data_IF_843734494562
#
_entry.id   IF_843734494562
#
_cell.length_a   1.000
_cell.length_b   1.000
_cell.length_c   1.000
_cell.angle_alpha   90.00
_cell.angle_beta   90.00
_cell.angle_gamma   90.00
#
_symmetry.space_group_name_H-M   'P 1'
#
loop_
_entity.id
_entity.type
_entity.pdbx_description
1 polymer ?
#
# COMPACT_ATOMS: atom_id res chain seq x y z
N UNK A 1 -20.70 7.86 19.77
CA UNK A 1 -19.51 7.12 20.96
C UNK A 1 -18.07 6.50 20.92
N UNK A 2 -18.55 5.13 19.65
CA UNK A 2 -18.05 3.92 19.25
C UNK A 2 -16.30 4.59 18.61
N UNK A 3 -16.63 6.39 17.95
CA UNK A 3 -15.49 6.61 17.21
C UNK A 3 -14.86 7.27 18.16
N UNK A 4 -15.46 8.30 19.06
CA UNK A 4 -14.93 8.89 20.14
C UNK A 4 -13.99 8.62 20.95
N UNK A 5 -12.95 9.66 21.29
CA UNK A 5 -11.95 9.00 22.83
C UNK A 5 -13.22 8.95 24.02
N UNK A 6 -13.18 8.79 24.93
CA UNK A 6 -13.14 8.59 26.33
C UNK A 6 -13.83 9.93 26.39
N UNK A 7 -13.44 11.31 26.59
CA UNK A 7 -13.58 12.55 26.36
C UNK A 7 -14.37 13.03 25.30
N UNK A 8 -14.81 12.68 24.45
CA UNK A 8 -15.79 12.51 23.31
C UNK A 8 -15.26 13.81 22.66
N UNK A 9 -13.72 14.50 22.02
CA UNK A 9 -13.24 15.65 22.07
C UNK A 9 -11.98 15.35 20.54
N UNK A 10 -12.04 13.80 20.17
CA UNK A 10 -11.20 13.58 19.42
C UNK A 10 -11.56 12.27 18.59
N UNK A 11 -11.12 11.89 17.67
CA UNK A 11 -11.56 10.56 17.14
C UNK A 11 -10.65 9.54 17.93
N UNK A 12 -10.80 8.01 17.85
CA UNK A 12 -10.16 6.79 18.20
C UNK A 12 -9.29 6.88 17.06
N UNK A 13 -7.98 7.47 16.95
CA UNK A 13 -7.20 7.48 15.81
C UNK A 13 -6.65 6.05 15.52
N UNK A 14 -6.39 5.23 16.72
CA UNK A 14 -5.85 3.89 17.12
C UNK A 14 -6.87 3.18 16.21
N UNK A 15 -7.93 3.56 15.99
CA UNK A 15 -9.03 2.43 15.68
C UNK A 15 -9.29 3.24 13.95
N UNK A 16 -8.51 4.15 13.29
CA UNK A 16 -9.04 4.67 12.12
C UNK A 16 -8.15 3.60 10.97
N UNK A 17 -8.47 3.36 10.47
CA UNK A 17 -8.31 3.20 8.96
C UNK A 17 -8.26 4.00 7.54
N UNK A 18 -7.73 4.25 7.26
CA UNK A 18 -7.28 5.27 5.96
C UNK A 18 -7.07 4.63 4.62
N UNK A 19 -8.01 4.26 4.30
CA UNK A 19 -7.74 3.83 2.99
C UNK A 19 -7.98 4.85 1.18
N UNK A 20 -7.46 4.63 0.30
CA UNK A 20 -7.25 4.96 -1.01
C UNK A 20 -7.29 4.54 -2.33
N UNK A 21 -7.32 4.55 -3.20
CA UNK A 21 -6.90 4.41 -4.76
C UNK A 21 -6.29 5.87 -5.47
N UNK A 22 -5.51 5.33 -6.05
CA UNK A 22 -4.84 6.59 -7.09
C UNK A 22 -4.04 7.84 -5.93
N UNK A 23 -4.57 9.11 -6.16
CA UNK A 23 -4.46 9.92 -5.32
C UNK A 23 -4.98 10.04 -4.07
N UNK A 24 -6.00 9.27 -3.80
CA UNK A 24 -6.45 9.10 -2.44
C UNK A 24 -5.94 7.76 -1.51
N UNK A 25 -5.16 6.70 -2.18
CA UNK A 25 -3.60 7.06 -1.82
C UNK A 25 -2.66 7.71 -1.10
N UNK A 26 -2.20 8.40 -1.98
CA UNK A 26 -1.43 9.50 -1.38
C UNK A 26 -1.84 10.01 -0.07
N UNK A 27 -3.24 10.85 -0.74
CA UNK A 27 -3.78 11.37 0.62
C UNK A 27 -3.84 10.66 1.81
N UNK A 28 -4.15 9.49 2.09
CA UNK A 28 -4.00 8.60 3.23
C UNK A 28 -2.31 8.56 3.64
N UNK A 29 -1.86 7.76 2.52
CA UNK A 29 -0.32 7.95 3.07
C UNK A 29 0.60 9.31 3.65
N UNK A 30 0.17 10.38 3.30
CA UNK A 30 0.57 11.44 3.63
C UNK A 30 -0.05 11.86 4.92
N UNK A 31 -1.48 11.96 5.41
CA UNK A 31 -1.81 12.35 6.43
C UNK A 31 -1.46 11.24 7.40
N UNK A 32 -1.35 10.04 7.09
CA UNK A 32 -0.83 9.30 8.62
C UNK A 32 0.90 9.67 8.24
N UNK A 33 1.75 10.04 8.06
CA UNK A 33 2.61 10.92 8.41
C UNK A 33 2.65 11.86 9.90
N UNK A 34 1.70 12.34 9.63
CA UNK A 34 1.85 13.10 10.57
C UNK A 34 0.47 12.98 11.91
N UNK A 35 -0.49 12.08 11.66
CA UNK A 35 -1.26 11.43 12.49
C UNK A 35 -0.88 9.96 12.50
N UNK A 36 -0.76 9.15 13.74
CA UNK A 36 -1.15 7.85 14.09
C UNK A 36 -2.19 7.23 14.06
N UNK A 37 -2.56 6.30 13.03
CA UNK A 37 -3.61 5.14 12.95
C UNK A 37 -3.23 3.92 12.48
N UNK A 38 -4.40 2.91 12.95
CA UNK A 38 -4.31 1.62 12.94
C UNK A 38 -3.88 1.46 12.12
N UNK A 39 -4.29 1.58 10.29
CA UNK A 39 -3.70 1.24 9.40
C UNK A 39 -3.92 2.14 8.10
N UNK A 40 -3.12 2.03 6.97
CA UNK A 40 -2.78 2.41 5.77
C UNK A 40 -3.36 1.90 4.62
N UNK A 41 -4.49 1.79 3.59
CA UNK A 41 -4.08 0.65 2.26
C UNK A 41 -4.22 1.33 1.37
N UNK A 42 -3.42 1.35 0.50
CA UNK A 42 -3.09 2.16 -0.64
C UNK A 42 -3.25 1.62 -1.95
N UNK A 43 -4.50 1.96 -2.42
CA UNK A 43 -4.48 0.84 -3.87
C UNK A 43 -4.20 1.70 -5.02
N UNK A 44 -3.34 1.09 -5.98
CA UNK A 44 -2.59 1.80 -6.84
C UNK A 44 -2.01 3.48 -6.56
N UNK A 45 -1.01 3.29 -5.83
CA UNK A 45 -0.46 4.30 -5.40
C UNK A 45 0.60 4.33 -4.01
N UNK A 46 0.80 4.96 -3.46
CA UNK A 46 0.96 6.26 -3.60
C UNK A 46 0.98 7.00 -4.56
N UNK A 47 0.75 8.00 -5.56
CA UNK A 47 1.22 8.10 -6.96
C UNK A 47 1.57 9.25 -6.95
N UNK A 48 1.67 10.48 -6.43
CA UNK A 48 2.78 11.43 -6.66
C UNK A 48 4.33 11.08 -6.36
N UNK A 49 5.16 11.24 -6.97
CA UNK A 49 6.62 11.33 -6.91
C UNK A 49 7.16 11.92 -5.57
N UNK A 50 6.75 12.60 -4.71
CA UNK A 50 7.30 13.44 -3.84
C UNK A 50 7.85 12.97 -3.24
N UNK A 51 9.59 12.78 -3.12
CA UNK A 51 10.35 11.64 -2.01
C UNK A 51 10.15 12.34 -0.83
N UNK A 52 10.23 13.75 -0.79
CA UNK A 52 10.31 14.92 0.27
C UNK A 52 9.19 14.59 1.92
N UNK A 53 7.86 14.45 0.86
CA UNK A 53 7.22 13.76 1.93
C UNK A 53 7.27 12.27 2.67
N UNK A 54 7.70 11.29 1.57
CA UNK A 54 7.46 9.78 1.56
C UNK A 54 8.29 9.57 2.53
N UNK A 55 9.83 10.12 2.39
CA UNK A 55 11.27 9.90 3.15
C UNK A 55 10.61 10.17 4.80
N UNK A 56 9.95 11.11 5.38
CA UNK A 56 10.20 11.59 6.16
C UNK A 56 9.59 10.96 7.07
N UNK A 57 9.66 11.07 8.54
CA UNK A 57 9.41 10.43 9.63
C UNK A 57 8.09 10.06 9.65
N UNK A 58 7.76 9.00 10.09
CA UNK A 58 5.83 8.95 10.21
C UNK A 58 5.37 8.53 11.66
N UNK A 59 4.76 9.39 11.94
CA UNK A 59 3.87 8.81 13.19
C UNK A 59 2.55 7.72 12.81
N UNK A 60 2.48 7.29 12.07
CA UNK A 60 1.96 5.57 12.21
C UNK A 60 2.91 4.99 11.37
N UNK A 61 3.73 3.92 12.00
CA UNK A 61 4.47 2.97 12.42
C UNK A 61 4.41 1.96 10.46
N UNK A 62 6.15 2.03 9.87
CA UNK A 62 5.96 1.26 8.27
C UNK A 62 5.00 -0.12 8.50
N UNK A 63 4.75 -0.30 10.05
CA UNK A 63 4.27 -2.23 9.43
C UNK A 63 2.99 -2.10 9.31
N UNK A 64 1.92 -0.90 9.53
CA UNK A 64 0.86 -0.32 9.11
C UNK A 64 0.57 -0.19 8.00
N UNK A 65 1.24 0.61 7.00
CA UNK A 65 0.87 0.70 6.30
C UNK A 65 0.64 -1.28 5.13
N UNK A 66 0.00 -1.12 3.95
CA UNK A 66 -0.31 -2.09 3.15
C UNK A 66 -0.47 -1.36 1.53
N UNK A 67 0.61 -1.92 0.47
CA UNK A 67 0.15 -1.70 -0.69
C UNK A 67 -0.57 -2.66 -2.00
N UNK A 68 -1.51 -2.54 -2.51
CA UNK A 68 -2.15 -2.93 -3.92
C UNK A 68 -1.94 -2.61 -5.24
N UNK A 69 -1.33 -3.10 -6.29
CA UNK A 69 -1.57 -2.61 -7.43
C UNK A 69 -1.54 -3.52 -8.65
N UNK A 70 -1.77 -3.13 -9.91
CA UNK A 70 -1.46 -4.06 -10.80
C UNK A 70 -0.08 -3.86 -11.54
N UNK A 71 0.44 -4.93 -12.14
CA UNK A 71 1.97 -4.12 -12.58
C UNK A 71 1.71 -3.48 -13.67
N UNK A 72 0.67 -3.13 -15.06
CA UNK A 72 0.55 -2.91 -16.09
C UNK A 72 -0.26 -1.28 -15.58
N UNK A 73 -0.58 -1.18 -13.94
CA UNK A 73 -0.73 0.30 -13.44
C UNK A 73 0.77 1.61 -14.59
N UNK A 74 -0.08 2.94 -14.91
CA UNK A 74 0.66 3.49 -15.13
C UNK A 74 2.23 4.00 -13.89
N UNK A 75 1.55 3.93 -12.71
CA UNK A 75 2.22 4.43 -11.83
C UNK A 75 3.35 2.64 -11.64
N UNK A 76 2.77 1.43 -11.39
CA UNK A 76 3.77 0.80 -11.48
C UNK A 76 4.92 0.43 -12.40
N UNK A 77 4.20 0.58 -13.65
CA UNK A 77 5.59 0.56 -15.41
C UNK A 77 6.63 1.86 -15.00
N UNK A 78 6.11 2.92 -14.14
CA UNK A 78 7.24 3.91 -14.28
C UNK A 78 7.74 4.23 -12.68
N UNK A 79 7.62 2.61 -12.21
CA UNK A 79 8.27 3.03 -10.88
C UNK A 79 8.13 3.46 -9.43
N UNK A 80 7.02 4.32 -10.00
CA UNK A 80 6.18 5.19 -8.81
C UNK A 80 5.88 4.71 -7.36
N UNK A 81 5.04 3.11 -7.63
CA UNK A 81 4.66 2.61 -6.35
C UNK A 81 5.38 1.85 -5.74
N UNK A 82 6.39 0.89 -6.81
CA UNK A 82 7.54 0.76 -6.11
C UNK A 82 8.78 1.34 -5.10
N UNK A 83 8.77 2.56 -5.59
CA UNK A 83 9.66 3.40 -5.30
C UNK A 83 9.17 3.98 -3.98
N UNK A 84 7.77 4.50 -3.86
CA UNK A 84 7.08 5.06 -3.02
C UNK A 84 6.67 4.19 -1.28
N UNK A 85 6.56 2.88 -1.78
CA UNK A 85 6.79 1.96 -0.83
C UNK A 85 8.04 1.68 -0.57
N UNK A 86 9.22 1.50 -0.82
CA UNK A 86 10.41 1.68 -0.08
C UNK A 86 10.84 2.90 0.72
N UNK A 87 10.54 3.69 -0.01
CA UNK A 87 10.54 5.06 1.06
C UNK A 87 9.28 5.17 1.99
N UNK A 88 8.47 4.44 2.00
CA UNK A 88 7.82 4.69 3.65
C UNK A 88 8.14 3.12 4.42
N UNK A 89 9.13 2.16 3.80
CA UNK A 89 9.56 1.44 4.53
C UNK A 89 9.01 -0.15 4.61
N UNK A 90 8.36 -0.22 3.69
CA UNK A 90 7.22 -1.45 3.36
C UNK A 90 8.19 -2.59 2.84
N UNK A 91 9.51 -2.22 2.51
CA UNK A 91 10.45 -3.46 2.34
C UNK A 91 11.02 -4.03 3.73
N UNK A 92 10.57 -3.27 4.94
CA UNK A 92 11.07 -3.96 6.29
C UNK A 92 10.47 -5.14 6.31
N UNK A 93 9.08 -5.13 5.81
CA UNK A 93 7.92 -6.31 6.29
C UNK A 93 7.19 -7.30 5.00
N UNK A 94 8.06 -7.61 4.22
CA UNK A 94 8.06 -8.52 3.32
C UNK A 94 8.57 -8.19 1.64
N UNK A 95 8.74 -9.22 0.94
CA UNK A 95 9.21 -9.08 -0.36
C UNK A 95 8.02 -8.66 -1.09
N UNK A 96 7.96 -8.14 -2.33
CA UNK A 96 7.14 -7.74 -3.17
C UNK A 96 6.07 -9.10 -3.74
N UNK A 97 5.03 -9.38 -3.72
CA UNK A 97 4.25 -10.54 -4.10
C UNK A 97 2.92 -10.81 -4.57
N UNK A 98 3.30 -11.67 -5.77
CA UNK A 98 2.36 -11.58 -6.99
C UNK A 98 1.01 -12.58 -6.22
N UNK A 99 -0.12 -11.80 -5.93
CA UNK A 99 -1.64 -12.41 -5.26
C UNK A 99 -1.94 -13.62 -5.94
N UNK A 100 -1.68 -13.68 -7.42
CA UNK A 100 -2.15 -14.73 -8.47
C UNK A 100 -1.09 -16.31 -8.25
N UNK A 101 0.27 -15.70 -7.17
CA UNK A 101 1.08 -16.86 -7.47
C UNK A 101 1.37 -17.19 -6.09
N UNK A 102 1.23 -16.40 -5.04
CA UNK A 102 1.14 -16.64 -3.50
C UNK A 102 -0.12 -17.01 -2.80
N UNK A 103 -0.34 -17.67 -2.11
CA UNK A 103 -1.51 -18.03 -1.72
C UNK A 103 -1.55 -17.74 -0.10
N UNK A 104 -2.77 -16.76 0.43
CA UNK A 104 -3.25 -16.17 1.45
C UNK A 104 -2.28 -17.02 3.11
N UNK A 105 -1.97 -16.26 3.96
CA UNK A 105 -1.37 -14.67 3.98
C UNK A 105 -0.56 -14.00 2.93
N UNK A 106 -0.29 -14.30 1.89
CA UNK A 106 0.69 -13.93 1.18
C UNK A 106 2.18 -13.57 1.90
N UNK A 107 2.53 -14.55 2.47
CA UNK A 107 3.74 -14.24 3.09
C UNK A 107 4.25 -13.22 4.05
N UNK A 108 3.32 -12.84 4.58
CA UNK A 108 2.88 -11.73 5.54
C UNK A 108 3.73 -10.41 5.24
N UNK A 109 3.44 -10.25 4.06
CA UNK A 109 4.14 -9.16 3.16
C UNK A 109 3.30 -7.71 3.30
N UNK A 110 3.92 -6.40 2.84
CA UNK A 110 3.15 -5.03 3.00
C UNK A 110 2.95 -4.92 1.53
N UNK A 111 3.20 -5.26 0.77
CA UNK A 111 3.59 -5.07 -0.98
C UNK A 111 2.96 -6.44 -1.84
N UNK A 112 1.32 -6.23 -2.39
CA UNK A 112 1.14 -6.94 -3.54
C UNK A 112 0.88 -6.28 -4.57
N UNK A 113 1.16 -7.25 -5.76
CA UNK A 113 0.61 -7.33 -6.77
C UNK A 113 -0.07 -8.08 -7.48
N UNK A 114 -0.86 -7.71 -8.52
CA UNK A 114 -1.46 -8.75 -9.41
C UNK A 114 -0.58 -8.67 -10.80
N UNK A 115 -0.45 -9.68 -11.70
CA UNK A 115 -0.54 -9.59 -13.05
C UNK A 115 -1.63 -10.21 -13.78
N UNK A 116 -3.00 -9.81 -13.22
CA UNK A 116 -4.39 -10.44 -14.30
C UNK A 116 -4.15 -9.70 -15.54
N UNK A 117 -4.89 -10.67 -16.21
CA UNK A 117 -4.92 -10.01 -17.56
C UNK A 117 -5.99 -9.03 -17.74
N UNK A 118 -5.43 -7.93 -18.32
CA UNK A 118 -5.99 -6.61 -18.43
C UNK A 118 -6.32 -6.37 -19.98
N UNK A 119 -6.01 -7.25 -20.68
CA UNK A 119 -5.88 -6.93 -22.20
C UNK A 119 -4.95 -5.85 -22.48
N UNK A 120 -3.88 -5.73 -21.89
CA UNK A 120 -3.15 -4.37 -21.68
C UNK A 120 -3.41 -3.14 -21.60
N UNK A 121 -4.68 -3.24 -20.94
CA UNK A 121 -5.30 -1.55 -20.92
C UNK A 121 -5.29 -1.24 -19.32
N UNK A 122 -4.37 -0.75 -19.53
CA UNK A 122 -3.75 0.45 -18.31
C UNK A 122 -4.40 1.51 -17.37
N UNK A 123 -5.24 1.50 -17.88
CA UNK A 123 -6.75 2.26 -17.07
C UNK A 123 -7.33 1.21 -16.64
N UNK A 124 -7.74 -0.18 -17.04
CA UNK A 124 -8.28 -1.16 -16.51
C UNK A 124 -7.73 -2.10 -15.57
N UNK A 125 -6.28 -1.66 -15.85
CA UNK A 125 -5.13 -2.37 -14.15
C UNK A 125 -5.32 -1.46 -13.47
N UNK A 126 -4.91 -0.09 -13.35
CA UNK A 126 -5.92 1.06 -12.40
C UNK A 126 -6.80 0.90 -11.58
N UNK A 127 -7.79 0.64 -12.49
CA UNK A 127 -9.02 0.53 -11.35
C UNK A 127 -9.29 -1.29 -11.34
N UNK A 128 -8.93 -1.97 -11.69
CA UNK A 128 -9.86 -3.29 -11.23
C UNK A 128 -8.81 -4.06 -10.21
N UNK A 129 -7.76 -3.25 -9.01
CA UNK A 129 -7.49 -3.67 -8.15
C UNK A 129 -8.34 -3.06 -6.68
N UNK A 130 -9.30 -2.52 -7.38
CA UNK A 130 -10.43 -1.91 -5.87
C UNK A 130 -12.20 -2.12 -6.63
N UNK A 131 -12.26 -2.80 -7.46
CA UNK A 131 -13.42 -2.89 -8.31
C UNK A 131 -13.98 -4.26 -8.38
N UNK A 132 -12.90 -5.37 -8.55
CA UNK A 132 -13.14 -6.02 -9.08
C UNK A 132 -13.43 -7.60 -7.93
N UNK A 133 -14.46 -8.14 -7.23
CA UNK A 133 -14.80 -9.17 -6.50
C UNK A 133 -13.75 -10.66 -6.01
N UNK A 134 -13.01 -10.32 -7.34
CA UNK A 134 -12.04 -11.48 -7.44
C UNK A 134 -11.54 -11.06 -5.90
N UNK A 135 -10.82 -9.96 -6.02
CA UNK A 135 -10.21 -9.10 -4.65
C UNK A 135 -10.17 -9.43 -3.43
N UNK A 136 -11.38 -10.16 -2.94
CA UNK A 136 -11.87 -10.32 -1.40
C UNK A 136 -10.99 -10.65 -0.95
N UNK A 137 -10.41 -11.82 -1.12
CA UNK A 137 -9.73 -12.55 0.05
C UNK A 137 -8.16 -12.08 0.62
N UNK A 138 -8.30 -10.46 -0.87
CA UNK A 138 -6.63 -9.32 -0.97
C UNK A 138 -7.31 -8.28 -0.06
N UNK A 139 -8.39 -8.09 -0.31
CA UNK A 139 -8.89 -6.83 0.39
C UNK A 139 -9.17 -7.18 2.06
N UNK A 140 -9.37 -8.18 2.20
CA UNK A 140 -9.70 -9.00 3.50
C UNK A 140 -8.56 -8.70 4.55
N UNK A 141 -7.52 -9.47 3.96
CA UNK A 141 -5.83 -9.38 3.82
C UNK A 141 -5.40 -7.72 4.67
N UNK A 142 -6.04 -6.78 3.25
CA UNK A 142 -5.01 -5.94 3.76
C UNK A 142 -5.62 -5.09 4.65
N UNK A 143 -7.23 -5.19 5.13
CA UNK A 143 -8.05 -4.51 6.06
C UNK A 143 -7.66 -5.22 7.62
N UNK A 144 -7.48 -6.57 7.50
CA UNK A 144 -7.66 -7.38 8.74
C UNK A 144 -6.37 -8.13 9.37
N UNK A 145 -5.65 -7.97 8.05
CA UNK A 145 -4.26 -9.02 8.82
C UNK A 145 -3.31 -8.04 9.99
N UNK A 146 -2.88 -9.59 10.79
CA UNK A 146 -2.22 -8.39 11.81
C UNK A 146 -1.22 -8.08 11.93
N UNK A 147 -1.10 -6.68 12.34
CA UNK A 147 0.38 -5.68 11.94
C UNK A 147 1.77 -5.72 12.86
N UNK A 148 1.54 -7.04 13.68
CA UNK A 148 2.25 -7.68 14.40
C UNK A 148 3.25 -8.95 13.42
N UNK A 149 2.02 -9.40 12.60
CA UNK A 149 2.54 -10.17 11.99
C UNK A 149 3.15 -9.94 10.80
N UNK A 150 4.32 -10.25 10.69
CA UNK A 150 5.37 -9.54 9.59
C UNK A 150 5.93 -10.44 8.58
N UNK A 151 6.21 -10.29 7.09
CA UNK A 151 6.96 -11.27 6.10
C UNK A 151 8.92 -10.78 6.44
N UNK A 152 9.51 -11.30 5.97
CA UNK A 152 11.07 -11.73 6.02
C UNK A 152 11.36 -10.04 5.33
N UNK A 153 12.24 -8.97 6.32
CA UNK A 153 13.00 -8.13 5.12
C UNK A 153 13.41 -8.30 3.83
N UNK A 154 13.25 -7.41 2.83
CA UNK A 154 14.11 -7.86 1.47
C UNK A 154 14.73 -6.31 1.35
N UNK A 155 16.39 -6.45 1.47
CA UNK A 155 17.37 -5.56 1.67
C UNK A 155 17.46 -4.62 -0.04
N UNK A 156 17.22 -5.56 -0.42
CA UNK A 156 17.23 -4.99 -2.25
C UNK A 156 16.37 -5.92 -2.98
N UNK A 157 15.23 -5.18 -3.57
CA UNK A 157 14.18 -6.00 -4.75
C UNK A 157 14.41 -5.97 -5.59
N UNK A 158 14.62 -6.77 -6.40
CA UNK A 158 15.07 -7.15 -7.81
C UNK A 158 13.48 -6.77 -8.91
N UNK A 159 12.33 -6.90 -7.90
CA UNK A 159 11.28 -6.59 -8.67
C UNK A 159 11.33 -5.02 -8.75
N UNK A 160 11.19 -4.33 -8.02
CA UNK A 160 10.99 -2.95 -7.80
C UNK A 160 12.74 -2.09 -7.72
N UNK A 161 13.83 -2.86 -8.51
CA UNK A 161 14.34 -2.13 -9.55
C UNK A 161 13.43 -0.83 -10.26
N UNK A 162 14.57 0.48 -9.67
CA UNK A 162 14.27 2.03 -9.65
C UNK A 162 14.60 2.37 -11.29
N UNK A 163 14.11 1.87 -12.47
CA UNK A 163 14.47 2.53 -13.55
C UNK A 163 14.11 3.69 -13.91
N UNK A 164 15.37 4.72 -13.74
CA UNK A 164 15.07 6.02 -14.15
C UNK A 164 15.21 6.03 -14.92
N UNK A 165 13.82 6.61 -15.86
CA UNK A 165 13.57 6.91 -16.85
C UNK A 165 14.65 8.04 -17.34
N UNK A 166 14.85 7.74 -18.12
CA UNK A 166 15.42 8.87 -18.88
C UNK A 166 14.00 9.88 -19.18
N UNK A 167 14.37 11.24 -18.94
CA UNK A 167 13.12 12.47 -19.25
C UNK A 167 13.17 12.61 -20.75
#
# INVERSE_FOLDING_TARGET
ERFLNEKQTDLRWDKVILSGSSHGSTTSARFAKHQKVARVVAFAGPRDQLESWQSLPSATPANRYFGFTHVLDKGWTADHYCRSWQMLGLAKFGPLLNVEKVKFPFGNSRRLITDFDVDGNANKAHGIVVRDGRWKDVWKYLYTHPVDKMGKPVPTDPDCTMKIRPN
#
